data_IF_027592632521
#
_entry.id   IF_027592632521
#
_cell.length_a   1.000
_cell.length_b   1.000
_cell.length_c   1.000
_cell.angle_alpha   90.00
_cell.angle_beta   90.00
_cell.angle_gamma   90.00
#
_symmetry.space_group_name_H-M   'P 1'
#
loop_
_entity.id
_entity.type
_entity.pdbx_description
1 polymer ?
#
# COMPACT_ATOMS: atom_id res chain seq x y z
N UNK A 1 10.28 1.65 20.84
CA UNK A 1 8.39 1.60 21.58
C UNK A 1 8.19 2.66 21.69
N UNK A 2 8.92 3.98 22.24
CA UNK A 2 8.08 4.24 23.40
C UNK A 2 7.51 6.20 22.16
N UNK A 3 8.20 6.03 21.44
CA UNK A 3 7.85 6.82 19.82
C UNK A 3 6.21 6.68 19.95
N UNK A 4 6.09 4.50 19.38
CA UNK A 4 5.35 4.70 18.77
C UNK A 4 3.67 4.39 19.97
N UNK A 5 4.05 4.42 21.07
CA UNK A 5 2.93 4.45 21.69
C UNK A 5 2.95 5.78 21.66
N UNK A 6 3.38 6.81 22.06
CA UNK A 6 2.99 8.33 22.10
C UNK A 6 2.33 8.42 20.50
N UNK A 7 2.55 7.91 19.37
CA UNK A 7 1.71 8.55 18.10
C UNK A 7 0.70 7.99 18.16
N UNK A 8 0.00 6.67 18.85
CA UNK A 8 -0.89 5.71 18.59
C UNK A 8 -1.96 5.70 19.97
N UNK A 9 -2.33 6.03 20.31
CA UNK A 9 -3.00 6.48 21.81
C UNK A 9 -3.95 5.56 22.05
N UNK A 10 -4.61 4.46 20.66
CA UNK A 10 -5.20 3.65 21.08
C UNK A 10 -4.63 2.36 20.95
N UNK A 11 -3.21 2.24 20.68
CA UNK A 11 -2.59 0.80 20.46
C UNK A 11 -2.12 0.24 22.07
N UNK A 12 -3.02 -0.79 21.74
CA UNK A 12 -3.08 -1.92 23.15
C UNK A 12 -2.03 -2.98 22.84
N UNK A 13 -1.07 -3.54 23.66
CA UNK A 13 0.19 -4.36 23.73
C UNK A 13 -0.38 -5.83 24.34
N UNK A 14 -0.31 -6.94 24.01
CA UNK A 14 -0.28 -8.17 24.75
C UNK A 14 0.63 -8.79 24.63
N UNK A 15 1.28 -9.21 26.03
CA UNK A 15 2.22 -10.05 25.97
C UNK A 15 2.32 -11.12 26.81
N UNK A 16 2.59 -12.53 25.63
CA UNK A 16 2.31 -13.70 26.31
C UNK A 16 3.98 -14.92 26.18
N UNK A 17 4.42 -15.08 27.64
CA UNK A 17 6.01 -15.52 27.27
C UNK A 17 5.57 -16.81 26.70
N UNK A 18 4.53 -17.62 26.29
CA UNK A 18 4.10 -19.07 25.16
C UNK A 18 3.11 -19.06 24.46
N UNK A 19 3.00 -19.86 23.62
CA UNK A 19 1.50 -19.95 22.40
C UNK A 19 1.04 -20.54 23.32
N UNK A 20 1.03 -21.21 24.37
CA UNK A 20 -0.11 -22.07 24.88
C UNK A 20 -0.79 -20.68 25.78
N UNK A 21 0.03 -20.16 26.69
CA UNK A 21 -0.55 -19.12 27.17
C UNK A 21 -1.26 -18.18 26.20
N UNK A 22 -0.89 -17.84 25.07
CA UNK A 22 -1.34 -16.79 23.76
C UNK A 22 -2.86 -17.46 23.74
N UNK A 23 -3.16 -18.65 23.51
CA UNK A 23 -4.30 -19.49 23.71
C UNK A 23 -5.47 -19.12 24.34
N UNK A 24 -4.63 -18.96 25.99
CA UNK A 24 -5.59 -19.09 27.14
C UNK A 24 -6.31 -17.33 27.19
N UNK A 25 -5.31 -16.83 26.81
CA UNK A 25 -5.49 -15.29 26.85
C UNK A 25 -6.45 -14.46 26.10
N UNK A 26 -6.29 -15.67 24.43
CA UNK A 26 -7.25 -15.04 23.34
C UNK A 26 -8.88 -15.88 23.50
N UNK A 27 -9.15 -17.14 24.99
CA UNK A 27 -9.95 -17.24 24.71
C UNK A 27 -10.53 -15.96 25.76
N UNK A 28 -9.78 -16.07 27.07
CA UNK A 28 -10.04 -14.88 28.07
C UNK A 28 -10.96 -13.80 26.91
N UNK A 29 -9.92 -13.01 26.38
CA UNK A 29 -10.71 -11.99 26.07
C UNK A 29 -12.01 -12.08 24.88
N UNK A 30 -12.20 -13.25 24.18
CA UNK A 30 -13.43 -13.75 23.42
C UNK A 30 -14.47 -13.81 24.87
N UNK A 31 -14.62 -14.31 25.60
CA UNK A 31 -15.77 -14.72 27.12
C UNK A 31 -16.75 -13.57 26.77
N UNK A 32 -16.83 -11.82 26.51
CA UNK A 32 -17.93 -11.78 26.56
C UNK A 32 -17.99 -10.45 25.50
N UNK A 33 -17.42 -10.90 24.39
CA UNK A 33 -17.48 -10.29 23.05
C UNK A 33 -18.09 -10.66 21.97
N UNK A 34 -18.99 -10.20 21.33
CA UNK A 34 -19.99 -11.02 19.95
C UNK A 34 -18.75 -11.74 19.42
N UNK A 35 -19.22 -12.77 18.35
CA UNK A 35 -18.09 -13.41 17.38
C UNK A 35 -18.50 -12.18 15.87
N UNK A 36 -17.51 -12.35 15.77
CA UNK A 36 -17.05 -11.37 14.18
C UNK A 36 -17.83 -12.00 13.10
N UNK A 37 -18.67 -11.09 12.30
CA UNK A 37 -19.25 -11.40 11.25
C UNK A 37 -18.38 -11.30 10.09
N UNK A 38 -18.67 -12.93 9.43
CA UNK A 38 -17.85 -12.63 8.41
C UNK A 38 -17.78 -11.73 7.20
N UNK A 39 -19.18 -11.36 7.21
CA UNK A 39 -19.19 -10.62 6.52
C UNK A 39 -19.11 -9.26 6.23
N UNK A 40 -18.75 -8.81 7.13
CA UNK A 40 -17.93 -7.48 7.90
C UNK A 40 -16.47 -7.12 7.60
N UNK A 41 -16.25 -8.48 8.05
CA UNK A 41 -14.69 -8.16 7.89
C UNK A 41 -14.13 -8.40 6.55
N UNK A 42 -14.34 -9.31 5.71
CA UNK A 42 -14.00 -8.75 4.30
C UNK A 42 -14.40 -7.33 3.56
N UNK A 43 -15.13 -6.66 4.01
CA UNK A 43 -15.00 -5.69 3.27
C UNK A 43 -14.07 -4.55 3.70
N UNK A 44 -13.73 -4.36 4.80
CA UNK A 44 -12.92 -3.45 5.69
C UNK A 44 -11.27 -3.45 5.28
N UNK A 45 -10.59 -4.20 4.71
CA UNK A 45 -9.78 -4.41 3.72
C UNK A 45 -9.70 -3.96 2.45
N UNK A 46 -10.69 -3.58 1.56
CA UNK A 46 -10.47 -3.71 0.62
C UNK A 46 -11.02 -2.44 -0.54
N UNK A 47 -11.01 -1.47 0.49
CA UNK A 47 -11.52 0.45 -0.12
C UNK A 47 -9.53 0.54 -0.44
N UNK A 48 -8.82 -0.55 -0.26
CA UNK A 48 -7.47 0.15 -0.68
C UNK A 48 -7.14 -0.74 -1.90
N UNK A 49 -7.78 -1.99 -2.29
CA UNK A 49 -7.88 -2.54 -3.36
C UNK A 49 -8.72 -2.28 -4.25
N UNK A 50 -9.83 -1.07 -3.72
CA UNK A 50 -10.37 -0.20 -5.12
C UNK A 50 -9.85 0.61 -5.91
N UNK A 51 -8.12 0.98 -5.43
CA UNK A 51 -7.23 1.79 -6.38
C UNK A 51 -6.30 0.66 -7.04
N UNK A 52 -6.85 -0.75 -7.27
CA UNK A 52 -6.38 -2.31 -8.05
C UNK A 52 -7.48 -2.56 -9.19
N UNK A 53 -8.90 -2.03 -9.45
CA UNK A 53 -9.86 -1.90 -10.52
C UNK A 53 -9.07 -1.91 -11.55
N UNK A 54 -8.20 -1.26 -11.50
CA UNK A 54 -7.60 -0.52 -13.28
C UNK A 54 -6.52 -2.00 -13.18
N UNK A 55 -7.16 -2.99 -13.75
CA UNK A 55 -6.43 -4.64 -14.69
C UNK A 55 -5.40 -4.40 -15.06
N UNK A 56 -4.23 -4.28 -14.10
CA UNK A 56 -2.78 -4.11 -14.73
C UNK A 56 -2.12 -4.89 -13.74
N UNK A 57 -1.24 -6.07 -14.52
CA UNK A 57 -0.63 -6.74 -13.69
C UNK A 57 0.23 -6.73 -12.29
N UNK A 58 0.26 -7.28 -11.33
CA UNK A 58 0.62 -6.61 -9.98
C UNK A 58 2.46 -6.10 -9.97
N UNK A 59 2.99 -7.22 -11.10
CA UNK A 59 4.27 -6.79 -11.23
C UNK A 59 4.94 -5.32 -12.24
N UNK A 60 3.93 -5.20 -12.88
CA UNK A 60 4.19 -3.97 -13.59
C UNK A 60 3.99 -2.67 -12.90
N UNK A 61 3.00 -2.91 -11.36
CA UNK A 61 2.86 -1.62 -10.26
C UNK A 61 3.90 -1.64 -9.66
N UNK A 62 4.53 -3.02 -9.15
CA UNK A 62 5.83 -3.08 -8.52
C UNK A 62 6.83 -2.50 -8.87
N UNK A 63 6.92 -2.40 -9.97
CA UNK A 63 7.98 -2.20 -10.97
C UNK A 63 8.06 -0.33 -10.79
N UNK A 64 6.92 -0.04 -11.08
CA UNK A 64 6.59 1.14 -11.12
C UNK A 64 6.98 2.03 -9.74
N UNK A 65 6.17 1.52 -8.64
CA UNK A 65 6.17 1.82 -7.15
C UNK A 65 8.10 1.55 -7.38
N UNK A 66 8.83 0.68 -7.70
CA UNK A 66 10.89 1.18 -7.12
C UNK A 66 11.32 1.99 -7.85
N UNK A 67 10.67 2.64 -8.81
CA UNK A 67 11.09 4.08 -9.01
C UNK A 67 11.03 5.20 -8.18
N UNK A 68 12.28 5.99 -8.76
CA UNK A 68 12.30 7.11 -7.37
C UNK A 68 11.96 7.97 -7.62
N UNK A 69 10.62 8.67 -7.33
CA UNK A 69 10.12 9.93 -8.15
C UNK A 69 8.36 9.58 -8.38
N UNK A 70 8.43 8.33 -8.21
CA UNK A 70 6.99 7.88 -8.90
C UNK A 70 5.82 7.52 -7.64
N UNK A 71 5.08 8.82 -7.74
CA UNK A 71 4.15 8.56 -6.34
C UNK A 71 3.15 8.03 -7.13
N UNK A 72 2.14 7.31 -6.08
CA UNK A 72 1.22 6.03 -6.88
C UNK A 72 0.33 6.89 -7.43
N UNK A 73 0.30 8.17 -7.22
CA UNK A 73 -0.93 8.99 -8.71
C UNK A 73 -0.20 9.14 -9.37
N UNK A 74 1.04 9.54 -9.98
CA UNK A 74 1.95 9.46 -11.31
C UNK A 74 2.09 8.06 -11.79
N UNK A 75 1.98 6.61 -10.54
CA UNK A 75 2.35 5.53 -11.47
C UNK A 75 1.05 5.15 -12.14
N UNK A 76 -0.07 5.47 -11.76
CA UNK A 76 -1.91 5.34 -11.90
C UNK A 76 -1.69 6.39 -13.80
N UNK A 77 -1.41 7.57 -13.72
CA UNK A 77 -1.65 8.37 -15.05
C UNK A 77 -0.47 7.44 -15.81
N UNK A 78 0.75 7.18 -15.43
CA UNK A 78 1.29 6.51 -16.92
C UNK A 78 0.89 5.13 -17.11
N UNK A 79 0.31 4.41 -16.37
CA UNK A 79 -0.51 3.15 -16.16
C UNK A 79 -1.64 3.54 -17.59
N UNK A 80 -2.29 4.33 -16.98
CA UNK A 80 -3.98 4.33 -17.96
C UNK A 80 -3.24 5.24 -19.31
N UNK A 81 -2.62 5.73 -19.42
CA UNK A 81 -1.80 6.60 -20.73
C UNK A 81 -1.17 5.83 -21.44
N UNK A 82 0.02 4.75 -20.86
CA UNK A 82 0.56 3.90 -21.49
C UNK A 82 0.72 2.48 -21.20
N UNK A 83 0.89 1.68 -22.37
CA UNK A 83 0.08 -0.01 -21.94
C UNK A 83 0.90 -0.48 -21.42
N UNK A 84 2.49 -0.23 -22.38
CA UNK A 84 3.42 -0.89 -22.14
C UNK A 84 4.61 0.38 -21.16
N UNK A 85 5.71 -0.63 -20.48
CA UNK A 85 6.85 -0.01 -19.75
C UNK A 85 8.05 0.51 -20.59
N UNK A 86 8.10 -0.26 -22.31
CA UNK A 86 8.44 0.21 -22.88
C UNK A 86 8.38 1.14 -23.57
N UNK A 87 7.14 1.59 -23.75
CA UNK A 87 6.50 2.53 -24.20
C UNK A 87 7.13 4.25 -23.30
N UNK A 88 7.12 3.86 -22.10
CA UNK A 88 7.28 5.43 -21.09
C UNK A 88 8.70 5.63 -20.83
N UNK A 89 10.01 4.58 -21.39
CA UNK A 89 11.52 4.73 -21.43
C UNK A 89 12.05 5.36 -22.45
N UNK A 90 10.90 5.50 -23.66
CA UNK A 90 11.01 6.21 -25.22
C UNK A 90 9.98 7.37 -25.23
N UNK A 91 9.76 7.98 -24.01
CA UNK A 91 9.31 9.39 -23.75
C UNK A 91 10.33 10.43 -23.73
N UNK A 92 10.34 11.44 -24.16
CA UNK A 92 11.21 12.75 -24.29
C UNK A 92 11.31 13.19 -22.56
N UNK A 93 12.07 14.09 -22.34
CA UNK A 93 12.04 14.59 -20.79
C UNK A 93 10.93 15.47 -20.83
N UNK A 94 10.64 16.36 -22.05
CA UNK A 94 9.47 17.13 -22.16
C UNK A 94 8.38 16.51 -21.49
N UNK A 95 7.81 15.25 -22.01
CA UNK A 95 6.36 15.01 -22.43
C UNK A 95 6.12 14.13 -20.78
N UNK A 96 7.54 13.40 -20.15
CA UNK A 96 7.36 13.33 -18.97
C UNK A 96 7.46 14.68 -17.83
N UNK A 97 8.33 15.17 -18.19
CA UNK A 97 7.85 16.79 -17.27
C UNK A 97 6.32 17.34 -17.21
N UNK A 98 5.55 17.09 -18.53
CA UNK A 98 4.19 17.25 -18.45
C UNK A 98 2.59 15.95 -17.29
N UNK A 99 4.04 15.10 -17.27
CA UNK A 99 3.14 13.78 -17.27
C UNK A 99 2.92 13.52 -15.27
N UNK A 100 4.27 13.85 -15.28
CA UNK A 100 4.61 13.59 -13.71
C UNK A 100 5.09 14.99 -12.92
N UNK A 101 5.06 15.66 -13.77
CA UNK A 101 5.96 17.54 -13.01
C UNK A 101 7.37 17.08 -13.14
N UNK A 102 8.14 18.62 -13.05
CA UNK A 102 9.09 18.75 -13.43
C UNK A 102 10.32 18.02 -12.24
N UNK A 103 10.03 18.10 -10.98
CA UNK A 103 10.85 17.59 -10.00
C UNK A 103 10.76 15.99 -10.00
N UNK A 104 9.89 15.30 -10.36
CA UNK A 104 9.59 13.93 -10.51
C UNK A 104 9.94 13.15 -11.68
N UNK A 105 9.76 14.14 -12.89
CA UNK A 105 10.79 13.79 -14.14
C UNK A 105 12.34 13.54 -14.20
N UNK A 106 12.69 14.23 -13.04
CA UNK A 106 14.22 14.77 -13.01
C UNK A 106 13.97 13.48 -12.25
N UNK A 107 13.86 13.22 -11.50
CA UNK A 107 14.47 11.80 -10.43
C UNK A 107 14.12 10.73 -11.65
N UNK A 108 13.84 10.61 -11.98
CA UNK A 108 13.18 9.57 -12.95
C UNK A 108 14.25 9.29 -14.02
N UNK A 109 14.60 10.60 -14.88
CA UNK A 109 15.35 10.72 -15.85
C UNK A 109 17.18 10.81 -15.00
N UNK A 110 17.56 10.75 -14.18
CA UNK A 110 18.50 10.79 -13.26
C UNK A 110 19.36 9.32 -12.49
N UNK A 111 18.54 8.90 -13.11
CA UNK A 111 18.66 6.97 -12.55
C UNK A 111 19.37 6.65 -13.84
#
# INVERSE_FOLDING_TARGET
LTLLTLSFPNLRYVWSPNPHKTADMFEELKQNQEEPNPDHGGAVGVDNLTDLTVSFAPVQRDILRALPGIISRAAKLVMQKYRNFLAVSNLSEDELIRLIGTEDARRVVNI
#
